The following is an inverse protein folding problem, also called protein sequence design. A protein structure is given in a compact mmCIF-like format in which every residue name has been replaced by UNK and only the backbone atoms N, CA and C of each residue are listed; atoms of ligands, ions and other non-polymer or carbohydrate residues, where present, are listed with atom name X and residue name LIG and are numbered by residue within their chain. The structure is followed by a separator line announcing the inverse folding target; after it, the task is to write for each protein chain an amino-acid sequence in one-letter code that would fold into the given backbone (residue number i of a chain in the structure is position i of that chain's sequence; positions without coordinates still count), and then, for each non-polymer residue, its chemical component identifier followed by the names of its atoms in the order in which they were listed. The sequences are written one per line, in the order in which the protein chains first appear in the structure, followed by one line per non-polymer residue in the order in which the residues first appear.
data_IF_513180865718
#
_entry.id   IF_513180865718
#
_cell.length_a   1.000
_cell.length_b   1.000
_cell.length_c   1.000
_cell.angle_alpha   90.00
_cell.angle_beta   90.00
_cell.angle_gamma   90.00
#
_symmetry.space_group_name_H-M   'P 1'
#
loop_
_entity.id
_entity.type
_entity.pdbx_description
1 polymer ?
#
# COMPACT_ATOMS: atom_id res chain seq x y z
N UNK A 1 9.31 33.23 15.01
CA UNK A 1 10.27 32.10 15.97
C UNK A 1 9.26 30.86 16.19
N UNK A 2 8.48 31.00 16.71
CA UNK A 2 7.62 29.43 17.08
C UNK A 2 6.86 29.00 16.02
N UNK A 3 6.48 29.69 15.12
CA UNK A 3 5.79 29.51 13.92
C UNK A 3 6.58 28.76 12.92
N UNK A 4 7.96 29.16 12.69
CA UNK A 4 9.17 28.60 11.80
C UNK A 4 9.49 27.09 12.29
N UNK A 5 9.79 27.34 13.90
CA UNK A 5 9.61 25.98 14.44
C UNK A 5 9.09 24.71 14.09
N UNK A 6 7.64 25.22 14.51
CA UNK A 6 6.41 24.51 13.97
C UNK A 6 6.39 24.02 12.97
N UNK A 7 6.75 24.94 11.64
CA UNK A 7 7.32 24.56 10.18
C UNK A 7 7.86 23.28 9.96
N UNK A 8 9.12 23.73 10.89
CA UNK A 8 10.33 22.87 10.74
C UNK A 8 10.26 21.19 11.41
N UNK A 9 9.29 21.38 12.90
CA UNK A 9 8.89 20.22 13.41
C UNK A 9 7.76 19.44 12.50
N UNK A 10 7.06 20.38 11.55
CA UNK A 10 5.88 20.24 10.58
C UNK A 10 7.23 19.07 9.09
N UNK A 11 8.10 19.87 9.10
CA UNK A 11 8.81 19.58 8.28
C UNK A 11 9.54 17.97 8.29
N UNK A 12 9.86 18.27 9.37
CA UNK A 12 10.60 16.93 10.17
C UNK A 12 9.12 15.86 10.52
N UNK A 13 8.13 16.24 11.10
CA UNK A 13 7.38 14.85 10.98
C UNK A 13 6.65 14.87 9.58
N UNK A 14 6.44 15.71 8.76
CA UNK A 14 5.80 15.84 7.37
C UNK A 14 6.65 14.64 6.34
N UNK A 15 8.16 14.55 6.52
CA UNK A 15 8.41 13.37 6.04
C UNK A 15 8.33 11.70 7.46
N UNK A 16 7.15 11.22 7.15
CA UNK A 16 7.12 10.18 7.84
C UNK A 16 7.89 9.19 7.46
N UNK A 17 8.85 9.17 7.67
CA UNK A 17 9.91 7.66 7.82
C UNK A 17 9.21 7.17 8.92
N UNK A 18 8.41 6.68 9.28
CA UNK A 18 8.03 5.48 10.05
C UNK A 18 7.80 4.16 9.85
N UNK A 19 6.67 4.33 9.43
CA UNK A 19 6.63 2.74 8.76
C UNK A 19 5.47 2.54 7.27
N UNK A 20 5.53 1.04 6.31
CA UNK A 20 4.20 1.45 5.16
C UNK A 20 4.45 0.07 5.04
N UNK A 21 3.00 -0.46 4.63
CA UNK A 21 3.21 -1.98 3.89
C UNK A 21 2.22 -1.77 2.94
N UNK A 22 1.77 -2.63 1.58
CA UNK A 22 1.64 -2.77 0.34
C UNK A 22 0.43 -3.76 0.92
N UNK A 23 -0.64 -3.45 0.27
CA UNK A 23 -1.99 -4.51 0.32
C UNK A 23 -1.43 -5.60 -0.14
N UNK A 24 -1.80 -6.87 0.77
CA UNK A 24 -1.36 -8.37 0.04
C UNK A 24 -2.84 -8.78 -0.86
N UNK A 25 -2.68 -9.44 -2.25
CA UNK A 25 -3.59 -10.04 -2.80
C UNK A 25 -3.22 -11.52 -2.63
N UNK A 26 -4.74 -12.26 -2.45
CA UNK A 26 -4.70 -13.67 -1.89
C UNK A 26 -5.28 -13.91 -3.40
N UNK A 27 -4.97 -15.07 -4.09
CA UNK A 27 -5.67 -15.42 -5.30
C UNK A 27 -5.98 -17.26 -4.89
N UNK A 28 -7.20 -17.55 -5.09
CA UNK A 28 -7.76 -19.14 -5.13
C UNK A 28 -7.60 -19.78 -6.40
N UNK A 29 -6.87 -20.60 -6.75
CA UNK A 29 -6.85 -21.34 -8.20
C UNK A 29 -7.97 -22.16 -8.45
N UNK A 30 -8.51 -22.95 -9.28
CA UNK A 30 -9.49 -23.77 -9.55
C UNK A 30 -9.13 -24.76 -9.57
N UNK A 31 -7.79 -25.35 -9.00
CA UNK A 31 -7.27 -26.62 -8.53
C UNK A 31 -7.11 -26.96 -7.09
N UNK A 32 -7.79 -25.35 -6.00
CA UNK A 32 -7.67 -25.67 -4.78
C UNK A 32 -6.00 -25.42 -4.36
N UNK A 33 -5.10 -24.63 -5.28
CA UNK A 33 -3.89 -24.28 -4.89
C UNK A 33 -4.52 -22.41 -4.35
N UNK A 34 -3.75 -22.06 -4.06
CA UNK A 34 -3.43 -20.42 -3.69
C UNK A 34 -2.02 -20.07 -3.74
N UNK A 35 -1.98 -18.72 -4.56
CA UNK A 35 -0.99 -17.63 -4.47
C UNK A 35 -1.14 -16.66 -4.11
N UNK A 36 -0.10 -15.93 -3.21
CA UNK A 36 -0.33 -14.47 -2.85
C UNK A 36 0.88 -13.78 -3.14
N UNK A 37 0.71 -12.08 -2.70
CA UNK A 37 1.59 -11.17 -3.05
C UNK A 37 2.50 -11.32 -2.12
N UNK A 38 4.13 -10.76 -2.08
CA UNK A 38 4.49 -10.32 -0.77
C UNK A 38 3.81 -9.35 0.15
N UNK A 39 3.90 -9.27 1.32
CA UNK A 39 3.42 -9.36 2.35
C UNK A 39 4.98 -8.07 2.77
N UNK A 40 4.83 -6.75 1.68
CA UNK A 40 6.04 -5.79 1.51
C UNK A 40 5.74 -5.25 3.07
N UNK A 41 7.14 -5.00 3.89
CA UNK A 41 6.42 -3.90 4.83
C UNK A 41 8.10 -3.59 5.18
N UNK A 42 7.78 -1.90 5.15
CA UNK A 42 8.80 -1.26 5.22
C UNK A 42 9.17 -0.77 6.74
N UNK A 43 9.90 -0.49 7.29
CA UNK A 43 10.17 0.31 8.50
C UNK A 43 11.65 1.18 8.37
N UNK A 44 11.49 2.24 9.33
CA UNK A 44 12.68 3.34 9.13
C UNK A 44 13.53 2.69 10.21
N UNK A 45 13.29 1.25 10.90
CA UNK A 45 14.30 0.65 12.10
C UNK A 45 15.89 0.81 11.49
N UNK A 46 16.05 0.95 10.26
CA UNK A 46 17.41 1.17 9.26
C UNK A 46 17.41 2.77 9.39
N UNK A 47 17.15 3.54 10.01
CA UNK A 47 17.65 5.10 9.79
C UNK A 47 17.22 5.76 11.39
N UNK A 48 15.61 5.54 11.75
CA UNK A 48 15.49 6.22 13.31
C UNK A 48 15.22 5.37 14.26
N UNK A 49 14.50 4.31 13.83
CA UNK A 49 14.05 3.09 15.09
C UNK A 49 15.04 2.24 15.11
N UNK A 50 16.40 2.26 15.29
CA UNK A 50 17.37 1.41 15.13
C UNK A 50 17.28 0.03 16.21
N UNK A 51 16.54 0.41 17.53
CA UNK A 51 16.35 -0.55 18.42
C UNK A 51 15.46 -1.38 17.89
N UNK A 52 14.02 -0.98 17.20
CA UNK A 52 13.06 -2.20 16.47
C UNK A 52 13.86 -3.32 15.42
N UNK A 53 15.66 -2.89 15.26
CA UNK A 53 15.83 -4.11 14.36
C UNK A 53 16.25 -5.30 14.98
N UNK A 54 15.87 -6.65 14.29
CA UNK A 54 15.78 -8.12 14.69
C UNK A 54 14.13 -8.12 14.94
N UNK A 55 13.74 -7.11 15.48
CA UNK A 55 12.34 -7.54 16.50
C UNK A 55 11.38 -8.63 15.67
N UNK A 56 11.02 -9.21 16.09
CA UNK A 56 9.38 -10.17 15.55
C UNK A 56 8.48 -9.00 15.66
N UNK A 57 8.03 -9.08 14.59
CA UNK A 57 6.54 -8.33 13.57
C UNK A 57 6.11 -9.66 13.93
N UNK A 58 4.38 -9.48 15.17
CA UNK A 58 3.09 -10.19 14.98
C UNK A 58 2.33 -9.66 13.92
N UNK A 59 1.77 -10.52 13.28
CA UNK A 59 0.49 -9.95 12.04
C UNK A 59 -0.72 -10.62 12.37
N UNK A 60 -1.69 -9.71 12.82
CA UNK A 60 -3.07 -9.53 12.93
C UNK A 60 -3.75 -9.80 11.54
N UNK A 61 -4.91 -10.44 11.43
CA UNK A 61 -5.51 -10.89 10.60
C UNK A 61 -7.28 -10.24 11.20
N UNK A 62 -7.77 -9.10 10.81
CA UNK A 62 -9.31 -8.76 11.32
C UNK A 62 -9.47 -8.68 12.72
N UNK A 63 -8.09 -8.06 13.19
CA UNK A 63 -8.00 -7.71 14.40
C UNK A 63 -7.26 -9.03 15.44
N UNK A 64 -7.30 -9.96 15.05
CA UNK A 64 -6.88 -11.34 15.78
C UNK A 64 -5.44 -12.18 14.98
N UNK A 65 -4.90 -11.94 16.24
CA UNK A 65 -3.47 -12.30 15.89
C UNK A 65 -3.26 -13.84 15.07
N UNK A 66 -2.59 -14.22 13.81
CA UNK A 66 -2.52 -15.19 13.46
C UNK A 66 -1.05 -15.87 13.58
N UNK A 67 -1.06 -17.01 12.80
CA UNK A 67 0.63 -17.95 12.96
C UNK A 67 1.40 -17.39 12.22
N UNK A 68 1.69 -16.16 11.75
CA UNK A 68 2.93 -15.76 10.77
C UNK A 68 3.21 -14.51 11.53
N UNK A 69 5.03 -14.83 11.34
CA UNK A 69 5.51 -14.13 12.43
C UNK A 69 6.51 -13.39 10.98
N UNK A 70 7.01 -12.51 11.41
CA UNK A 70 8.30 -11.92 10.22
C UNK A 70 9.02 -11.26 11.40
N UNK A 71 10.45 -10.94 10.80
CA UNK A 71 11.46 -10.24 12.05
C UNK A 71 11.79 -8.77 10.55
N UNK A 72 12.28 -8.22 11.75
CA UNK A 72 12.73 -6.65 10.88
C UNK A 72 14.10 -6.81 10.57
N UNK A 73 14.63 -6.95 9.09
CA UNK A 73 15.91 -7.18 8.79
C UNK A 73 16.24 -5.81 8.76
N UNK A 74 18.10 -5.52 8.62
CA UNK A 74 19.09 -4.52 8.54
C UNK A 74 18.21 -3.81 7.93
N UNK A 75 18.36 -3.96 6.61
CA UNK A 75 17.58 -2.73 6.08
C UNK A 75 16.06 -2.23 6.48
N UNK A 76 15.60 -2.80 7.38
CA UNK A 76 14.47 -2.42 8.11
C UNK A 76 13.03 -2.91 6.94
N UNK A 77 13.10 -4.03 6.46
CA UNK A 77 12.07 -4.30 5.69
C UNK A 77 12.40 -5.82 6.60
N UNK A 78 10.75 -5.96 6.61
CA UNK A 78 10.09 -7.37 7.08
C UNK A 78 10.02 -8.34 6.42
N UNK A 79 10.96 -9.69 7.28
CA UNK A 79 11.10 -10.70 6.12
C UNK A 79 10.46 -12.44 6.89
N UNK A 80 9.98 -13.14 6.29
CA UNK A 80 9.47 -14.30 6.89
C UNK A 80 10.81 -15.13 7.35
N UNK A 81 10.95 -16.16 7.99
CA UNK A 81 12.10 -17.09 8.57
C UNK A 81 12.97 -17.40 7.91
N UNK A 82 12.44 -17.84 6.62
CA UNK A 82 13.44 -18.13 5.36
C UNK A 82 14.10 -16.90 4.56
N UNK A 83 13.58 -15.81 4.94
CA UNK A 83 14.25 -14.62 4.75
C UNK A 83 13.37 -13.89 3.06
N UNK A 84 12.95 -14.84 3.26
CA UNK A 84 11.51 -14.02 1.92
C UNK A 84 10.60 -13.16 2.22
N UNK A 85 9.71 -12.57 1.77
CA UNK A 85 8.71 -11.50 1.63
C UNK A 85 7.56 -12.52 1.40
N UNK A 86 7.05 -13.70 1.25
CA UNK A 86 5.96 -14.39 0.93
C UNK A 86 5.66 -15.42 2.01
N UNK A 87 5.09 -15.66 2.65
CA UNK A 87 5.02 -16.89 3.29
C UNK A 87 4.72 -18.21 2.75
N UNK A 88 4.47 -19.23 3.35
CA UNK A 88 4.48 -20.41 2.53
C UNK A 88 3.01 -20.50 2.25
N UNK A 89 3.07 -21.38 1.07
CA UNK A 89 1.93 -21.89 0.90
C UNK A 89 0.55 -22.47 1.99
N UNK A 90 1.28 -23.48 2.67
CA UNK A 90 0.59 -23.88 3.48
C UNK A 90 -0.26 -23.16 4.76
N UNK A 91 0.84 -22.09 5.02
CA UNK A 91 0.37 -21.03 5.98
C UNK A 91 -0.51 -20.41 5.31
N UNK A 92 -0.80 -19.57 4.17
CA UNK A 92 -1.85 -18.86 3.41
C UNK A 92 -2.92 -19.98 3.44
N UNK A 93 -3.16 -20.58 3.37
CA UNK A 93 -4.15 -22.02 3.11
C UNK A 93 -5.07 -22.10 4.23
N UNK A 94 -4.21 -21.87 5.00
CA UNK A 94 -4.82 -22.00 6.62
C UNK A 94 -5.75 -20.81 7.25
N UNK A 95 -5.51 -19.76 7.03
CA UNK A 95 -5.78 -18.26 7.43
C UNK A 95 -7.17 -18.23 6.86
N UNK A 96 -8.37 -17.32 8.11
CA UNK A 96 -9.52 -17.46 7.80
C UNK A 96 -10.05 -16.13 7.18
N UNK A 97 -9.57 -16.35 5.87
CA UNK A 97 -10.00 -14.88 4.95
C UNK A 97 -11.36 -15.10 5.02
N UNK A 98 -11.82 -13.89 5.32
CA UNK A 98 -13.57 -13.54 4.21
C UNK A 98 -13.43 -12.94 2.81
N UNK A 99 -14.55 -13.37 2.18
CA UNK A 99 -14.10 -12.74 0.66
C UNK A 99 -14.52 -11.16 0.26
N UNK A 100 -13.53 -11.02 -0.25
CA UNK A 100 -12.93 -9.50 -0.62
C UNK A 100 -11.61 -9.31 0.36
N UNK A 101 -12.01 -7.49 0.86
CA UNK A 101 -11.18 -7.14 1.94
C UNK A 101 -11.08 -7.74 3.21
N UNK A 102 -9.81 -7.86 3.84
CA UNK A 102 -9.55 -8.69 5.33
C UNK A 102 -8.83 -7.11 5.81
N UNK A 103 -8.59 -7.08 6.96
CA UNK A 103 -7.33 -5.72 7.49
C UNK A 103 -6.16 -6.86 8.09
N UNK A 104 -5.36 -6.40 7.47
CA UNK A 104 -4.06 -6.31 8.38
C UNK A 104 -3.35 -5.53 8.98
N UNK A 105 -3.01 -5.59 9.99
CA UNK A 105 -2.04 -5.19 11.12
C UNK A 105 -0.68 -5.76 11.14
N UNK A 106 0.41 -5.05 10.99
CA UNK A 106 1.81 -5.42 11.61
C UNK A 106 2.20 -4.32 12.95
N UNK A 107 2.69 -5.55 13.89
CA UNK A 107 2.59 -5.12 15.32
C UNK A 107 4.04 -5.53 15.74
N UNK A 108 4.62 -5.21 16.91
CA UNK A 108 5.67 -5.37 17.38
C UNK A 108 5.40 -4.82 18.82
N UNK A 109 5.23 -5.96 19.69
CA UNK A 109 4.24 -5.73 21.11
C UNK A 109 3.05 -4.76 20.92
N UNK A 110 2.53 -4.31 21.82
CA UNK A 110 1.59 -3.29 21.45
C UNK A 110 1.61 -2.14 20.61
N UNK A 111 2.91 -2.00 19.90
CA UNK A 111 3.11 -0.69 18.77
C UNK A 111 2.75 -1.21 17.38
N UNK A 112 1.31 -0.47 16.63
CA UNK A 112 1.19 -0.86 15.44
C UNK A 112 2.82 -0.07 14.38
N UNK A 113 3.06 -0.84 13.58
CA UNK A 113 4.27 -0.25 12.84
C UNK A 113 3.19 0.11 11.17
N UNK A 114 2.78 -1.03 10.88
CA UNK A 114 1.99 -0.56 9.55
C UNK A 114 0.60 -1.17 9.56
N UNK A 115 -0.24 -0.71 8.99
CA UNK A 115 -1.56 -1.48 8.58
C UNK A 115 -1.60 -1.88 6.95
N UNK A 116 -2.36 -2.40 6.38
CA UNK A 116 -2.72 -3.17 4.82
C UNK A 116 -3.75 -3.67 4.68
N UNK A 117 -4.91 -3.92 3.66
CA UNK A 117 -5.37 -4.68 3.06
C UNK A 117 -5.26 -5.81 2.59
N UNK A 118 -5.79 -7.39 3.31
CA UNK A 118 -5.68 -8.58 2.61
C UNK A 118 -6.73 -8.52 1.42
N UNK A 119 -6.82 -9.28 0.39
CA UNK A 119 -7.71 -8.78 -0.54
C UNK A 119 -7.53 -11.00 -1.50
N UNK A 120 -8.63 -11.43 -0.90
CA UNK A 120 -9.45 -12.49 -1.21
C UNK A 120 -10.01 -12.64 -2.46
N UNK A 121 -9.47 -12.89 -3.76
CA UNK A 121 -9.56 -13.02 -4.93
C UNK A 121 -9.86 -13.58 -5.54
N UNK A 122 -10.29 -14.57 -6.77
CA UNK A 122 -10.22 -15.93 -7.59
C UNK A 122 -9.28 -15.84 -8.77
N UNK A 123 -8.90 -16.71 -8.77
CA UNK A 123 -8.08 -16.78 -10.42
C UNK A 123 -8.75 -16.14 -11.67
N UNK A 124 -10.63 -16.60 -11.55
CA UNK A 124 -11.26 -15.69 -12.77
C UNK A 124 -11.87 -14.14 -12.08
N UNK A 125 -11.41 -13.97 -11.16
CA UNK A 125 -11.71 -12.29 -10.99
C UNK A 125 -10.96 -11.45 -12.23
N UNK A 126 -11.78 -10.34 -13.34
CA UNK A 126 -11.19 -9.78 -14.28
C UNK A 126 -10.68 -8.17 -13.36
N UNK A 127 -9.20 -8.07 -13.59
CA UNK A 127 -8.67 -6.69 -12.82
C UNK A 127 -8.86 -5.44 -13.63
N UNK A 128 -8.62 -4.59 -13.03
CA UNK A 128 -8.32 -3.27 -13.63
C UNK A 128 -7.34 -2.85 -12.91
N UNK A 129 -6.20 -2.22 -13.38
CA UNK A 129 -4.77 -1.80 -13.26
C UNK A 129 -5.01 -0.23 -13.35
N UNK A 130 -4.52 0.63 -12.08
CA UNK A 130 -5.72 2.21 -12.06
C UNK A 130 -3.94 2.66 -11.39
N UNK A 131 -3.09 3.50 -12.61
CA UNK A 131 -2.39 4.55 -11.98
C UNK A 131 -2.96 5.73 -11.18
N UNK A 132 -2.25 5.80 -9.73
CA UNK A 132 -2.60 6.88 -9.12
C UNK A 132 -2.10 8.14 -9.87
N UNK A 133 -0.82 8.67 -9.88
CA UNK A 133 0.08 10.29 -10.43
C UNK A 133 0.23 10.31 -11.81
N UNK A 134 -0.64 11.50 -11.90
CA UNK A 134 -1.15 11.57 -13.52
C UNK A 134 -2.32 11.14 -13.91
N UNK A 135 -2.67 9.84 -13.12
CA UNK A 135 -4.44 9.36 -13.57
C UNK A 135 -5.39 9.65 -12.95
N UNK A 136 -5.31 9.18 -11.42
CA UNK A 136 -6.38 10.05 -10.26
C UNK A 136 -6.23 11.25 -10.27
N UNK A 137 -5.01 11.27 -9.86
CA UNK A 137 -4.41 12.91 -8.85
C UNK A 137 -4.05 13.69 -10.31
N UNK A 138 -4.81 15.02 -10.18
CA UNK A 138 -4.49 16.53 -11.69
C UNK A 138 -2.99 16.67 -10.93
N UNK A 139 -1.80 16.63 -11.69
CA UNK A 139 -0.63 17.04 -11.42
C UNK A 139 -0.50 18.77 -11.44
N UNK A 140 -1.42 19.22 -12.78
CA UNK A 140 -1.21 20.11 -13.28
C UNK A 140 -1.54 21.58 -12.82
N UNK A 141 -1.74 21.62 -11.68
CA UNK A 141 -2.30 22.82 -10.75
C UNK A 141 -1.69 23.61 -9.27
N UNK A 142 -0.16 22.58 -9.09
CA UNK A 142 0.37 22.83 -7.88
C UNK A 142 1.64 22.12 -8.08
N UNK A 143 2.09 21.42 -8.21
CA UNK A 143 3.36 20.97 -8.52
C UNK A 143 3.30 19.89 -7.60
N UNK A 144 4.81 19.55 -7.17
CA UNK A 144 5.28 18.95 -5.88
C UNK A 144 4.51 18.68 -5.04
N UNK A 145 4.35 20.16 -4.32
CA UNK A 145 3.63 20.77 -3.22
C UNK A 145 2.31 20.05 -3.27
N UNK A 146 1.55 20.29 -4.71
CA UNK A 146 0.29 19.34 -4.70
C UNK A 146 0.05 17.77 -4.00
N UNK A 147 1.57 16.92 -4.79
CA UNK A 147 1.66 15.92 -4.69
C UNK A 147 2.32 15.21 -3.20
N UNK A 148 2.70 16.88 -2.72
CA UNK A 148 3.10 15.96 -0.75
C UNK A 148 2.08 15.71 -0.05
N UNK A 149 2.23 14.89 1.21
CA UNK A 149 1.81 14.91 1.50
C UNK A 149 0.73 16.18 2.38
N UNK A 150 1.87 17.16 2.81
CA UNK A 150 1.31 18.60 3.27
C UNK A 150 0.48 18.73 2.12
N UNK A 151 0.63 19.10 0.70
CA UNK A 151 -0.52 19.26 0.51
C UNK A 151 -2.25 18.74 -0.11
N UNK A 152 -1.51 17.24 -0.05
CA UNK A 152 -2.79 16.28 0.20
C UNK A 152 -3.99 16.70 2.16
N UNK A 153 -3.02 16.93 2.61
CA UNK A 153 -3.99 17.48 3.58
C UNK A 153 -4.38 18.90 3.73
N UNK A 154 -3.32 19.53 3.52
CA UNK A 154 -4.25 20.75 2.60
C UNK A 154 -5.01 20.91 1.86
N UNK A 155 -5.46 19.89 1.24
CA UNK A 155 -6.60 19.47 -0.02
C UNK A 155 -5.95 19.91 -1.54
N UNK A 156 -4.85 20.39 -1.50
CA UNK A 156 -4.13 20.60 -3.38
C UNK A 156 -4.56 19.94 -4.49
N UNK A 157 -4.09 18.59 -3.38
CA UNK A 157 -4.32 17.56 -4.17
C UNK A 157 -5.61 17.37 -4.59
N UNK A 158 -5.85 17.39 -6.14
CA UNK A 158 -7.49 17.09 -6.18
C UNK A 158 -7.65 16.16 -7.94
N UNK A 159 -8.41 15.31 -7.64
CA UNK A 159 -8.86 14.17 -8.36
C UNK A 159 -9.11 14.67 -9.90
N UNK A 160 -9.18 14.00 -10.92
CA UNK A 160 -9.82 14.70 -12.12
C UNK A 160 -11.36 14.32 -11.87
N UNK A 161 -12.06 14.75 -12.65
CA UNK A 161 -13.52 15.22 -12.35
C UNK A 161 -14.16 13.89 -12.80
N UNK A 162 -14.76 13.26 -12.01
CA UNK A 162 -15.61 12.00 -12.61
C UNK A 162 -14.70 10.90 -12.18
N UNK A 163 -13.93 10.80 -12.17
CA UNK A 163 -12.67 9.12 -11.63
C UNK A 163 -13.74 8.53 -11.08
N UNK A 164 -14.02 9.25 -9.71
CA UNK A 164 -14.92 8.62 -8.57
C UNK A 164 -16.11 7.53 -9.43
N UNK A 165 -16.36 8.34 -10.13
CA UNK A 165 -18.02 7.31 -11.00
C UNK A 165 -17.12 6.41 -11.89
N UNK A 166 -16.52 6.94 -13.00
CA UNK A 166 -15.86 5.65 -13.49
C UNK A 166 -15.42 4.81 -13.11
N UNK A 167 -14.62 5.14 -11.87
CA UNK A 167 -13.79 3.35 -11.07
C UNK A 167 -15.20 2.93 -10.20
N UNK A 168 -16.45 3.34 -9.88
CA UNK A 168 -17.80 3.00 -9.81
C UNK A 168 -18.55 2.28 -10.62
N UNK A 169 -18.65 2.57 -11.57
CA UNK A 169 -19.18 1.67 -12.63
C UNK A 169 -18.13 0.71 -13.11
N UNK A 170 -16.98 0.77 -13.60
CA UNK A 170 -15.91 -0.43 -13.13
C UNK A 170 -15.97 -1.67 -12.17
N UNK A 171 -16.22 -0.81 -10.96
CA UNK A 171 -16.27 -2.16 -9.76
C UNK A 171 -17.80 -2.43 -10.55
N UNK A 172 -18.93 -1.66 -10.23
CA UNK A 172 -19.98 -2.13 -10.38
C UNK A 172 -20.37 -3.25 -11.31
N UNK A 173 -19.75 -3.19 -12.62
CA UNK A 173 -19.38 -3.60 -14.05
C UNK A 173 -18.80 -5.35 -13.45
N UNK A 174 -18.40 -5.83 -11.78
CA UNK A 174 -17.69 -7.19 -11.39
C UNK A 174 -16.75 -7.00 -10.97
N UNK A 175 -15.47 -5.91 -11.82
CA UNK A 175 -13.91 -5.57 -11.85
C UNK A 175 -13.76 -5.48 -10.54
N UNK A 176 -12.35 -6.27 -10.19
CA UNK A 176 -11.42 -5.99 -9.28
C UNK A 176 -10.54 -4.75 -9.50
N UNK A 177 -10.53 -3.59 -8.69
CA UNK A 177 -9.40 -2.86 -8.68
C UNK A 177 -8.14 -2.96 -8.15
N UNK A 178 -7.20 -2.91 -8.95
CA UNK A 178 -5.99 -2.35 -8.47
C UNK A 178 -5.13 -1.06 -8.48
N UNK A 179 -5.12 -0.27 -7.66
CA UNK A 179 -4.34 1.20 -7.61
C UNK A 179 -2.91 0.65 -7.35
N UNK A 180 -2.04 1.23 -8.50
CA UNK A 180 -0.79 1.04 -8.65
C UNK A 180 -0.01 2.72 -8.45
N UNK A 181 1.36 2.57 -7.66
CA UNK A 181 1.94 4.01 -7.74
C UNK A 181 3.26 3.68 -7.68
N UNK A 182 4.15 4.60 -8.03
CA UNK A 182 5.28 4.45 -7.78
C UNK A 182 5.78 5.35 -6.34
N UNK A 183 4.92 5.66 -5.65
CA UNK A 183 5.42 6.57 -4.01
C UNK A 183 5.78 5.07 -3.20
N UNK A 184 6.84 5.74 -2.65
CA UNK A 184 7.30 4.91 -1.32
C UNK A 184 6.36 4.26 -0.59
N UNK A 185 6.62 2.74 -0.12
CA UNK A 185 5.68 2.06 0.75
C UNK A 185 5.47 3.11 2.07
N UNK A 186 6.00 3.74 2.77
CA UNK A 186 6.18 4.87 3.77
C UNK A 186 4.54 5.14 3.36
N UNK A 187 4.33 5.57 2.11
CA UNK A 187 3.44 6.68 1.91
C UNK A 187 2.08 6.20 1.63
N UNK A 188 2.31 4.71 1.97
CA UNK A 188 0.88 3.83 1.43
C UNK A 188 -0.30 4.01 2.38
N UNK A 189 -0.39 4.28 3.77
CA UNK A 189 -1.59 4.74 4.44
C UNK A 189 -2.42 6.38 3.89
N UNK A 190 -1.33 7.35 3.58
CA UNK A 190 -1.51 8.17 3.38
C UNK A 190 -2.35 8.28 2.09
N UNK A 191 -1.75 7.41 1.38
CA UNK A 191 -2.38 6.90 -0.46
C UNK A 191 -3.79 6.39 0.09
N UNK A 192 -4.21 5.55 0.76
CA UNK A 192 -5.17 5.06 0.68
C UNK A 192 -6.21 5.56 1.30
N UNK A 193 -5.77 6.90 2.59
CA UNK A 193 -6.77 8.07 2.79
C UNK A 193 -6.74 8.67 2.21
N UNK A 194 -6.11 9.16 0.87
CA UNK A 194 -6.50 10.30 0.10
C UNK A 194 -7.51 9.16 -0.97
N UNK A 195 -7.07 8.24 -1.45
CA UNK A 195 -8.30 7.20 -2.22
C UNK A 195 -9.48 7.72 -1.35
N UNK A 196 -9.60 7.14 -0.22
CA UNK A 196 -10.82 7.04 0.94
C UNK A 196 -11.38 8.80 1.10
N UNK A 197 -10.93 9.57 0.59
CA UNK A 197 -11.37 10.64 1.06
C UNK A 197 -11.73 11.81 -0.57
N UNK A 198 -11.64 11.67 -1.87
CA UNK A 198 -12.17 11.62 -3.20
C UNK A 198 -13.22 11.38 -3.54
N UNK A 199 -13.90 12.29 -3.97
CA UNK A 199 -15.61 12.11 -4.65
C UNK A 199 -17.10 13.17 -4.39
N UNK A 200 -16.15 13.56 -2.80
CA UNK A 200 -17.26 14.07 -2.38
C UNK A 200 -17.80 15.83 -3.24
N UNK A 201 -16.74 16.14 -4.24
CA UNK A 201 -17.25 16.97 -5.06
C UNK A 201 -18.07 16.71 -6.17
N UNK A 202 -18.05 15.73 -6.22
CA UNK A 202 -19.24 14.98 -7.74
C UNK A 202 -20.24 15.64 -7.08
N UNK A 203 -21.41 15.50 -8.50
CA UNK A 203 -22.81 15.56 -7.92
C UNK A 203 -23.51 14.42 -8.81
N UNK A 204 -24.04 13.26 -8.27
CA UNK A 204 -24.23 13.30 -7.14
C UNK A 204 -22.87 13.24 -6.18
N UNK A 205 -22.28 12.79 -5.20
CA UNK A 205 -21.05 12.25 -4.55
C UNK A 205 -21.31 10.72 -4.42
N UNK A 206 -19.84 10.64 -5.05
CA UNK A 206 -19.71 8.70 -5.56
C UNK A 206 -18.22 9.23 -5.29
N UNK A 207 -18.00 7.98 -3.88
CA UNK A 207 -16.87 7.88 -3.28
C UNK A 207 -16.48 6.92 -3.93
N UNK A 208 -14.39 6.49 -4.24
CA UNK A 208 -14.03 5.81 -4.84
C UNK A 208 -14.43 4.28 -4.11
N UNK A 209 -14.85 3.44 -5.18
CA UNK A 209 -14.70 2.06 -4.55
C UNK A 209 -13.31 0.90 -4.45
N UNK A 210 -13.50 0.60 -3.14
CA UNK A 210 -12.67 0.18 -2.81
C UNK A 210 -11.73 -0.83 -3.84
N UNK A 211 -10.37 -1.06 -3.52
CA UNK A 211 -9.65 -1.85 -4.40
C UNK A 211 -8.00 -2.08 -3.45
N UNK A 212 -7.15 -2.72 -4.25
CA UNK A 212 -5.51 -2.79 -3.47
C UNK A 212 -4.55 -2.35 -3.76
N UNK A 213 -4.30 -1.64 -2.69
CA UNK A 213 -3.24 -0.31 -3.09
C UNK A 213 -1.66 -1.35 -2.93
N UNK A 214 -0.76 -1.51 -4.27
CA UNK A 214 0.93 -1.36 -4.76
C UNK A 214 1.49 -0.33 -4.54
N UNK A 215 1.91 0.06 -4.24
CA UNK A 215 3.16 1.28 -4.15
C UNK A 215 4.54 0.47 -4.55
N UNK A 216 5.44 1.39 -4.44
CA UNK A 216 6.86 0.77 -4.38
C UNK A 216 7.46 0.25 -3.09
N UNK A 217 7.89 -1.04 -3.22
CA UNK A 217 8.27 -1.57 -2.16
C UNK A 217 8.84 -1.15 -1.15
N UNK A 218 9.83 -0.20 -1.63
CA UNK A 218 11.08 0.47 -0.82
C UNK A 218 10.44 1.70 -0.13
N UNK A 219 11.16 1.96 0.97
CA UNK A 219 11.29 3.02 1.45
C UNK A 219 11.22 4.48 0.65
N UNK A 220 11.18 5.71 1.21
CA UNK A 220 11.21 7.13 0.41
C UNK A 220 12.84 7.07 -0.25
N UNK A 221 14.08 7.18 0.48
CA UNK A 221 15.62 7.41 0.15
C UNK A 221 15.52 5.80 -1.05
N UNK A 222 15.15 4.67 -0.99
CA UNK A 222 15.11 3.95 -1.93
C UNK A 222 14.54 4.00 -2.72
N UNK A 223 13.13 4.24 -3.04
CA UNK A 223 12.36 4.99 -4.20
C UNK A 223 12.87 5.89 -5.00
N UNK A 224 13.21 7.06 -4.44
CA UNK A 224 14.20 8.11 -4.86
C UNK A 224 15.03 7.55 -5.82
N UNK A 225 16.03 6.94 -5.07
CA UNK A 225 17.42 6.23 -5.50
C UNK A 225 17.38 5.29 -6.45
N UNK A 226 16.28 4.46 -7.04
CA UNK A 226 16.22 3.34 -7.80
C UNK A 226 15.14 3.10 -8.56
N UNK A 227 13.94 3.55 -7.90
CA UNK A 227 12.71 3.57 -8.59
C UNK A 227 12.65 4.86 -9.76
N UNK A 228 12.63 6.23 -8.90
CA UNK A 228 12.38 7.34 -9.80
C UNK A 228 13.71 7.24 -10.94
N UNK A 229 14.32 6.48 -11.29
CA UNK A 229 15.77 6.36 -12.31
C UNK A 229 14.90 5.92 -13.34
N UNK A 230 14.11 4.28 -12.81
CA UNK A 230 13.58 4.14 -13.96
C UNK A 230 12.40 3.56 -13.59
N UNK A 231 11.43 4.38 -13.66
CA UNK A 231 9.73 4.34 -13.15
C UNK A 231 9.31 3.28 -14.49
N UNK A 232 9.66 3.10 -15.70
CA UNK A 232 8.75 2.13 -16.66
C UNK A 232 9.33 0.96 -16.27
N UNK A 233 10.71 0.36 -15.93
CA UNK A 233 10.65 -0.95 -15.66
C UNK A 233 10.64 -1.16 -14.05
N UNK A 234 10.69 -0.50 -13.55
CA UNK A 234 9.87 -0.46 -12.42
C UNK A 234 8.33 -1.17 -12.28
N UNK A 235 7.88 -0.17 -12.74
CA UNK A 235 5.94 -0.42 -13.10
C UNK A 235 5.78 -1.61 -13.63
N UNK A 236 6.69 -2.30 -15.08
CA UNK A 236 6.34 -3.09 -15.60
C UNK A 236 6.93 -5.01 -14.69
N UNK A 237 8.09 -4.41 -14.05
CA UNK A 237 8.34 -5.55 -12.92
C UNK A 237 6.96 -5.81 -11.73
N UNK A 238 6.57 -4.61 -11.49
CA UNK A 238 5.40 -4.65 -10.93
C UNK A 238 4.15 -5.55 -11.25
N UNK A 239 3.82 -5.00 -12.32
CA UNK A 239 2.90 -5.66 -13.12
C UNK A 239 2.82 -7.19 -13.71
N UNK A 240 4.34 -7.47 -13.43
CA UNK A 240 4.57 -8.88 -13.96
C UNK A 240 4.43 -10.08 -12.78
N UNK A 241 4.61 -9.23 -11.66
CA UNK A 241 4.73 -9.81 -10.29
C UNK A 241 3.21 -10.10 -9.87
N UNK A 242 1.99 -9.15 -10.24
CA UNK A 242 0.70 -8.91 -10.40
C UNK A 242 0.38 -10.56 -11.22
N UNK A 243 0.86 -10.03 -12.56
CA UNK A 243 0.51 -10.96 -13.54
C UNK A 243 0.65 -13.05 -12.99
N UNK A 244 1.90 -12.98 -12.43
CA UNK A 244 2.32 -14.12 -11.85
C UNK A 244 1.56 -14.19 -10.90
N UNK A 245 0.72 -13.89 -10.02
CA UNK A 245 -0.16 -14.84 -9.11
C UNK A 245 -1.56 -15.46 -9.78
N UNK A 246 -1.76 -15.02 -11.13
CA UNK A 246 -3.29 -15.63 -12.31
C UNK A 246 -2.31 -16.63 -12.51
N UNK A 247 -1.84 -17.29 -12.62
CA UNK A 247 -0.97 -18.35 -13.50
C UNK A 247 -1.06 -19.58 -12.61
#
# INVERSE_FOLDING_TARGET
MQAIQEALDGIRNSFDFVSGANDVIVVHHRDGSVTCSAFSVQTSAHTVNRHLLGKQVQVHLNGQLIPLQMTIGQDGRCVFGDGTYVPQVHEISQLPLRDGRNSLDFRVGSTLLANAGLFSWKWSDLIVIVDIDGTITRTDSGGVLASSEFGQQLGLAHAHKGVCSAMSQIASAGYRLLFLTARPITRSEATRKYLSTIGHEETPPVMMPEGALITSAMGTLGTMANVWKDLKSYKLTQLREIELLFR
#
